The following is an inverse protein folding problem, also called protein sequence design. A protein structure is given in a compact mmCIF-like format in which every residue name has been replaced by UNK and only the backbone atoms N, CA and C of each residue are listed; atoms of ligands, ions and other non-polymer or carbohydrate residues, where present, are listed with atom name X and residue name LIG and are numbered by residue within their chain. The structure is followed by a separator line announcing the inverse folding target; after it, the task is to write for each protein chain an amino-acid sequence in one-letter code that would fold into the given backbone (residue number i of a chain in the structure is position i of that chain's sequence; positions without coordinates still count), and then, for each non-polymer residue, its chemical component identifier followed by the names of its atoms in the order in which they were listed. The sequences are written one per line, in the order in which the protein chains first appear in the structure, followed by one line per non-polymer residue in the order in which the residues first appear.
data_IF_877131164037
#
_entry.id   IF_877131164037
#
_cell.length_a   1.000
_cell.length_b   1.000
_cell.length_c   1.000
_cell.angle_alpha   90.00
_cell.angle_beta   90.00
_cell.angle_gamma   90.00
#
_symmetry.space_group_name_H-M   'P 1'
#
loop_
_entity.id
_entity.type
_entity.pdbx_description
1 polymer ?
#
# COMPACT_ATOMS: atom_id res chain seq x y z
N UNK A 1 -3.60 12.37 55.66
CA UNK A 1 -1.85 12.84 55.40
C UNK A 1 -1.74 13.94 56.34
N UNK A 2 -0.73 14.05 57.59
CA UNK A 2 -0.27 15.17 58.49
C UNK A 2 0.95 15.39 57.52
N UNK A 3 1.19 16.28 57.16
CA UNK A 3 2.23 16.96 56.68
C UNK A 3 3.05 18.56 57.12
N UNK A 4 4.21 18.83 57.42
CA UNK A 4 4.53 19.79 58.32
C UNK A 4 3.53 19.99 59.42
N UNK A 5 2.49 19.23 60.01
CA UNK A 5 1.52 19.79 60.85
C UNK A 5 0.47 19.84 60.38
N UNK A 6 0.35 20.43 59.21
CA UNK A 6 -0.94 20.54 58.43
C UNK A 6 -1.66 18.93 58.12
N UNK A 7 -3.10 18.97 58.76
CA UNK A 7 -3.59 17.81 57.59
C UNK A 7 -4.14 18.58 56.35
N UNK A 8 -3.93 17.08 55.56
CA UNK A 8 -4.15 17.34 53.88
C UNK A 8 -4.77 16.24 53.21
N UNK A 9 -5.22 16.14 52.20
CA UNK A 9 -6.00 14.78 51.67
C UNK A 9 -5.88 15.21 50.22
N UNK A 10 -5.64 14.23 49.54
CA UNK A 10 -4.70 13.65 48.09
C UNK A 10 -6.39 13.74 47.30
N UNK A 11 -6.47 14.58 46.70
CA UNK A 11 -6.98 15.05 45.71
C UNK A 11 -7.00 13.95 44.27
N UNK A 12 -8.16 13.35 43.98
CA UNK A 12 -8.39 12.93 42.25
C UNK A 12 -8.24 13.93 41.30
N UNK A 13 -7.15 13.42 40.41
CA UNK A 13 -7.01 14.72 39.14
C UNK A 13 -7.60 13.82 37.96
N UNK A 14 -8.85 14.83 37.31
CA UNK A 14 -9.16 13.73 36.16
C UNK A 14 -8.22 14.05 34.80
N UNK A 15 -8.21 12.99 34.10
CA UNK A 15 -6.94 13.00 33.20
C UNK A 15 -7.18 11.74 31.85
N UNK A 16 -6.81 11.98 30.67
CA UNK A 16 -7.27 11.15 29.88
C UNK A 16 -6.71 9.86 29.78
N UNK A 17 -7.37 9.05 30.16
CA UNK A 17 -7.53 7.25 29.73
C UNK A 17 -6.11 6.93 28.97
N UNK A 18 -5.30 6.09 29.16
CA UNK A 18 -4.76 5.74 28.53
C UNK A 18 -5.29 4.48 27.37
N UNK A 19 -4.68 4.93 26.00
CA UNK A 19 -5.56 3.91 25.13
C UNK A 19 -5.16 4.82 23.95
N UNK A 20 -5.77 4.31 22.59
CA UNK A 20 -5.68 4.59 21.31
C UNK A 20 -6.50 5.53 20.94
N UNK A 21 -7.08 6.98 20.75
CA UNK A 21 -7.68 7.63 20.00
C UNK A 21 -7.98 8.06 18.65
N UNK A 22 -8.77 7.68 18.08
CA UNK A 22 -8.75 8.12 16.65
C UNK A 22 -10.08 9.08 16.00
N UNK A 23 -9.25 9.72 15.49
CA UNK A 23 -10.10 11.18 15.01
C UNK A 23 -9.52 11.81 13.29
N UNK A 24 -10.53 12.74 13.08
CA UNK A 24 -10.40 13.43 12.21
C UNK A 24 -10.33 15.11 12.07
N UNK A 25 -10.24 16.04 11.27
CA UNK A 25 -10.54 17.14 11.41
C UNK A 25 -11.56 17.56 11.07
N UNK A 26 -12.63 16.86 10.25
CA UNK A 26 -13.89 16.99 9.76
C UNK A 26 -13.69 18.13 8.32
N UNK A 27 -13.04 17.82 7.84
CA UNK A 27 -12.56 18.53 6.53
C UNK A 27 -12.40 20.03 6.87
N UNK A 28 -12.21 20.61 8.03
CA UNK A 28 -11.48 22.65 8.52
C UNK A 28 -10.43 22.44 7.54
N UNK A 29 -9.38 21.80 7.87
CA UNK A 29 -7.76 22.07 6.96
C UNK A 29 -7.64 22.34 6.34
N UNK A 30 -8.66 21.29 5.08
CA UNK A 30 -7.93 21.61 3.37
C UNK A 30 -9.36 21.98 2.82
N UNK A 31 -9.10 22.96 1.68
CA UNK A 31 -9.97 23.94 1.11
C UNK A 31 -11.10 22.91 0.42
N UNK A 32 -10.32 21.27 0.11
CA UNK A 32 -11.49 20.76 -0.49
C UNK A 32 -12.41 19.71 -0.11
N UNK A 33 -12.37 19.82 1.37
CA UNK A 33 -13.47 19.12 2.34
C UNK A 33 -12.67 17.81 2.69
N UNK A 34 -11.59 17.69 2.32
CA UNK A 34 -10.94 16.58 2.62
C UNK A 34 -10.76 15.75 3.98
N UNK A 35 -10.76 15.14 4.47
CA UNK A 35 -10.59 14.27 5.74
C UNK A 35 -9.34 13.96 6.06
N UNK A 36 -8.87 14.70 7.09
CA UNK A 36 -7.65 14.09 7.50
C UNK A 36 -7.87 13.56 8.71
N UNK A 37 -7.71 11.70 8.79
CA UNK A 37 -7.44 10.78 9.77
C UNK A 37 -6.40 11.78 10.53
N UNK A 38 -6.30 11.22 12.07
CA UNK A 38 -5.10 11.11 13.02
C UNK A 38 -5.82 9.98 14.02
N UNK A 39 -4.13 9.56 14.74
CA UNK A 39 -4.56 8.49 15.56
C UNK A 39 -3.61 8.83 16.81
N UNK A 40 -4.06 9.47 17.73
CA UNK A 40 -3.21 9.43 19.10
C UNK A 40 -2.78 7.83 20.54
N UNK A 41 -1.86 7.67 20.41
CA UNK A 41 -1.72 6.82 21.60
C UNK A 41 -1.13 7.58 22.92
N UNK A 42 -1.93 7.48 23.61
CA UNK A 42 -2.27 8.22 25.30
C UNK A 42 -1.16 6.57 25.97
N UNK A 43 -0.03 6.89 26.49
CA UNK A 43 0.08 5.55 27.77
C UNK A 43 -0.09 6.15 29.07
N UNK A 44 -0.15 5.15 29.75
CA UNK A 44 -0.52 5.24 31.23
C UNK A 44 0.68 6.12 31.76
N UNK A 45 2.09 6.16 31.67
CA UNK A 45 2.91 7.58 31.81
C UNK A 45 4.25 7.08 30.45
N UNK A 46 4.47 8.23 30.59
CA UNK A 46 5.37 8.58 29.34
C UNK A 46 4.81 9.39 27.94
N UNK A 47 5.85 9.58 26.95
CA UNK A 47 5.26 10.78 25.82
C UNK A 47 4.25 9.86 25.19
N UNK A 48 3.33 11.03 24.31
CA UNK A 48 2.29 10.46 23.59
C UNK A 48 2.79 10.17 22.15
N UNK A 49 2.37 9.59 21.00
CA UNK A 49 2.86 9.26 19.76
C UNK A 49 1.26 9.65 19.46
N UNK A 50 1.61 10.62 18.35
CA UNK A 50 0.27 10.60 17.21
C UNK A 50 0.85 10.53 15.78
N UNK A 51 -0.35 10.14 15.15
CA UNK A 51 0.02 9.55 13.48
C UNK A 51 -1.16 10.30 12.97
N UNK A 52 -0.71 11.38 12.15
CA UNK A 52 -1.44 12.13 11.24
C UNK A 52 -1.09 12.10 9.84
N UNK A 53 -2.42 11.83 9.00
CA UNK A 53 -2.45 11.92 7.32
C UNK A 53 -2.22 13.66 7.28
N UNK A 54 -1.51 14.12 6.24
CA UNK A 54 -1.39 15.32 5.43
C UNK A 54 -2.34 15.42 4.53
N UNK A 55 -2.48 16.70 3.42
CA UNK A 55 -3.10 16.71 2.31
C UNK A 55 -2.91 15.95 1.00
N UNK A 56 -1.67 15.71 1.09
CA UNK A 56 -1.30 14.74 -0.11
C UNK A 56 -0.96 12.88 0.49
N UNK A 57 -1.88 12.62 1.20
CA UNK A 57 -2.24 11.05 2.02
C UNK A 57 -0.65 10.83 2.52
N UNK A 58 0.42 11.69 2.73
CA UNK A 58 1.59 11.39 3.62
C UNK A 58 1.23 10.82 5.28
N UNK A 59 1.66 10.06 6.01
CA UNK A 59 1.87 9.37 7.10
C UNK A 59 2.63 10.11 7.64
N UNK A 60 2.44 11.12 9.08
CA UNK A 60 3.63 11.44 9.64
C UNK A 60 2.78 11.31 11.04
N UNK A 61 4.24 10.64 11.94
CA UNK A 61 4.39 10.40 13.53
C UNK A 61 5.01 11.80 14.29
N UNK A 62 4.60 12.19 15.28
CA UNK A 62 4.96 12.74 16.06
C UNK A 62 4.95 12.75 17.53
N UNK A 63 5.92 12.64 17.91
CA UNK A 63 6.51 12.36 19.60
C UNK A 63 6.21 13.86 20.51
N UNK A 64 5.39 13.91 21.43
CA UNK A 64 4.93 14.71 21.92
C UNK A 64 5.05 16.26 21.60
N UNK A 65 4.24 16.12 20.26
CA UNK A 65 3.70 17.03 19.94
C UNK A 65 5.34 18.05 19.00
N UNK A 66 5.79 17.44 19.29
CA UNK A 66 7.41 17.64 18.30
C UNK A 66 7.10 18.11 16.96
N UNK A 67 8.14 18.01 16.21
CA UNK A 67 8.40 18.58 14.99
C UNK A 67 7.59 17.22 14.42
N UNK A 68 6.99 16.70 13.28
CA UNK A 68 6.79 15.35 12.83
C UNK A 68 7.71 15.58 11.85
N UNK A 69 7.39 13.74 11.85
CA UNK A 69 8.58 13.13 10.47
C UNK A 69 7.62 11.90 9.80
N UNK A 70 8.16 11.44 8.90
CA UNK A 70 7.15 10.28 8.22
C UNK A 70 7.53 9.01 8.95
N UNK A 71 6.16 8.19 9.18
CA UNK A 71 5.47 7.38 9.78
C UNK A 71 7.42 6.00 9.16
N UNK A 72 7.71 6.10 8.34
CA UNK A 72 8.91 5.29 7.85
C UNK A 72 9.94 5.43 8.61
N UNK A 73 10.43 6.66 8.94
CA UNK A 73 11.71 7.19 9.43
C UNK A 73 11.22 6.55 10.78
N UNK A 74 10.35 6.70 11.77
CA UNK A 74 10.35 5.79 12.57
C UNK A 74 10.39 4.18 12.50
N UNK A 75 9.63 3.92 11.93
CA UNK A 75 10.00 2.22 11.89
C UNK A 75 11.16 1.46 11.08
N UNK A 76 12.32 3.01 10.65
CA UNK A 76 13.18 2.68 10.29
C UNK A 76 14.09 2.00 11.95
N UNK A 77 13.97 3.45 12.54
CA UNK A 77 14.62 3.45 13.84
C UNK A 77 13.78 2.29 14.45
N UNK A 78 12.91 1.97 14.55
CA UNK A 78 12.76 0.60 15.13
C UNK A 78 13.14 -0.67 14.70
N UNK A 79 13.88 -0.70 13.41
CA UNK A 79 14.86 -1.92 12.75
C UNK A 79 14.13 -2.40 11.69
N UNK A 80 12.97 -1.95 11.48
CA UNK A 80 12.15 -2.21 9.90
C UNK A 80 13.37 -1.94 8.52
N UNK A 81 13.50 -2.87 7.71
CA UNK A 81 13.61 -1.94 6.46
C UNK A 81 12.82 -1.78 5.38
N UNK A 82 12.74 -1.41 4.34
CA UNK A 82 11.68 -1.53 3.32
C UNK A 82 10.89 -2.21 2.38
N UNK A 83 11.39 -3.78 2.46
CA UNK A 83 10.91 -4.87 2.23
C UNK A 83 10.11 -5.60 3.61
N UNK A 84 10.53 -5.34 4.68
CA UNK A 84 9.64 -5.54 5.75
C UNK A 84 8.81 -4.30 6.07
N UNK A 85 9.18 -3.24 5.75
CA UNK A 85 7.58 -2.32 5.88
C UNK A 85 6.45 -2.73 4.82
N UNK A 86 6.87 -2.94 3.58
CA UNK A 86 5.73 -3.30 2.87
C UNK A 86 5.07 -4.61 3.14
N UNK A 87 6.14 -5.58 3.80
CA UNK A 87 5.29 -6.87 3.95
C UNK A 87 4.51 -6.64 5.12
N UNK A 88 4.50 -5.48 6.07
CA UNK A 88 4.12 -5.54 7.33
C UNK A 88 2.41 -4.65 7.02
N UNK A 89 2.47 -4.09 6.06
CA UNK A 89 0.84 -3.27 5.59
C UNK A 89 0.20 -3.74 3.94
N UNK A 90 1.35 -4.50 3.25
CA UNK A 90 0.19 -5.18 2.23
C UNK A 90 0.69 -6.60 1.97
N UNK A 91 -0.49 -6.81 1.64
CA UNK A 91 -0.67 -8.22 0.82
C UNK A 91 1.01 -8.30 -0.38
N UNK A 92 0.39 -9.51 -0.66
CA UNK A 92 1.53 -9.70 -1.92
C UNK A 92 0.79 -10.82 -2.88
N UNK A 93 0.42 -9.84 -4.21
CA UNK A 93 0.18 -11.18 -5.57
C UNK A 93 1.23 -10.77 -6.81
N UNK A 94 1.29 -12.36 -6.96
CA UNK A 94 2.52 -12.70 -7.64
C UNK A 94 1.88 -12.44 -9.16
N UNK A 95 2.76 -12.15 -9.85
CA UNK A 95 2.67 -11.74 -11.54
C UNK A 95 3.21 -12.21 -12.33
N UNK A 96 2.75 -13.68 -13.19
CA UNK A 96 3.52 -14.32 -13.70
C UNK A 96 3.24 -14.40 -15.07
N UNK A 97 5.13 -14.16 -16.18
CA UNK A 97 4.87 -13.50 -17.31
C UNK A 97 4.59 -15.07 -18.39
N UNK A 98 3.26 -14.76 -19.34
CA UNK A 98 3.14 -16.02 -20.32
C UNK A 98 3.80 -15.08 -21.73
N UNK A 99 4.37 -15.53 -22.12
CA UNK A 99 4.89 -15.34 -23.17
C UNK A 99 3.73 -15.04 -24.12
N UNK A 100 3.77 -14.02 -25.13
CA UNK A 100 3.43 -13.53 -25.85
C UNK A 100 1.34 -13.53 -25.57
N UNK A 101 1.41 -13.39 -24.19
CA UNK A 101 -0.38 -13.31 -24.06
C UNK A 101 -0.02 -12.38 -22.88
N UNK A 102 0.55 -12.09 -21.76
CA UNK A 102 0.37 -11.16 -21.41
C UNK A 102 1.04 -11.82 -19.95
N UNK A 103 0.58 -10.78 -18.34
CA UNK A 103 0.64 -11.94 -16.86
C UNK A 103 -0.67 -12.76 -16.84
N UNK A 104 -0.37 -13.75 -15.81
CA UNK A 104 -0.83 -14.56 -15.08
C UNK A 104 -1.10 -14.09 -13.65
N UNK A 105 -1.93 -13.71 -13.01
CA UNK A 105 -2.82 -13.39 -11.98
C UNK A 105 -3.45 -14.20 -10.75
N UNK A 106 -3.29 -13.83 -9.37
CA UNK A 106 -4.94 -14.64 -9.28
C UNK A 106 -6.13 -13.96 -8.99
N UNK A 107 -7.19 -14.52 -9.09
CA UNK A 107 -7.93 -13.56 -8.91
C UNK A 107 -8.72 -13.66 -8.03
N UNK A 108 -9.24 -12.77 -7.43
CA UNK A 108 -10.61 -12.54 -6.36
C UNK A 108 -11.76 -11.99 -6.98
N UNK A 109 -12.76 -12.61 -7.14
CA UNK A 109 -14.23 -11.60 -8.17
C UNK A 109 -14.89 -10.63 -7.03
N UNK A 110 -14.69 -11.09 -5.69
CA UNK A 110 -15.31 -10.21 -4.40
C UNK A 110 -14.99 -8.71 -4.61
N UNK A 111 -13.45 -8.30 -4.77
CA UNK A 111 -12.78 -7.13 -5.10
C UNK A 111 -13.10 -6.09 -6.67
N UNK A 112 -13.26 -6.84 -7.77
CA UNK A 112 -14.06 -6.26 -8.46
C UNK A 112 -15.56 -6.23 -8.90
N UNK A 113 -16.43 -6.30 -7.35
CA UNK A 113 -17.66 -6.62 -7.29
C UNK A 113 -18.03 -4.90 -7.88
N UNK A 114 -18.86 -4.38 -8.55
CA UNK A 114 -19.30 -2.80 -8.62
C UNK A 114 -18.44 -2.19 -9.77
N UNK A 115 -17.27 -2.76 -9.52
CA UNK A 115 -16.50 -1.97 -10.80
C UNK A 115 -16.53 -2.42 -12.24
N UNK A 116 -15.67 -1.07 -13.05
CA UNK A 116 -15.71 -1.68 -14.80
C UNK A 116 -14.33 -1.53 -14.92
N UNK A 117 -13.80 -3.18 -15.09
CA UNK A 117 -12.22 -2.90 -15.36
C UNK A 117 -12.19 -2.07 -16.84
N UNK A 118 -10.90 -1.74 -16.80
CA UNK A 118 -10.25 -0.79 -18.06
C UNK A 118 -9.63 -2.10 -19.14
N UNK A 119 -10.02 -3.49 -18.95
CA UNK A 119 -9.09 -4.73 -20.19
C UNK A 119 -10.23 -4.77 -19.99
N UNK A 120 -10.39 -6.32 -20.47
CA UNK A 120 -10.97 -7.58 -20.67
C UNK A 120 -10.68 -8.37 -19.61
N UNK A 121 -11.56 -9.07 -18.89
CA UNK A 121 -11.39 -9.63 -17.82
C UNK A 121 -11.03 -11.28 -18.41
N UNK A 122 -10.14 -11.80 -18.39
CA UNK A 122 -9.91 -13.24 -19.19
C UNK A 122 -9.17 -13.93 -18.66
N UNK A 123 -10.08 -15.34 -18.12
CA UNK A 123 -9.39 -16.67 -17.74
C UNK A 123 -8.14 -17.06 -17.89
N UNK A 124 -7.12 -17.29 -17.49
CA UNK A 124 -6.13 -17.91 -17.69
C UNK A 124 -5.98 -19.20 -18.19
N UNK A 125 -7.02 -20.10 -17.92
CA UNK A 125 -7.30 -21.09 -17.95
C UNK A 125 -7.49 -21.36 -19.23
N UNK A 126 -8.55 -20.98 -19.34
CA UNK A 126 -10.06 -21.36 -20.44
C UNK A 126 -9.06 -20.65 -21.49
N UNK A 127 -8.74 -19.12 -21.83
CA UNK A 127 -9.17 -18.20 -22.16
C UNK A 127 -10.15 -17.57 -22.58
N UNK A 128 -11.54 -17.92 -22.15
CA UNK A 128 -12.64 -17.39 -21.91
C UNK A 128 -12.78 -15.58 -21.35
N UNK A 129 -13.75 -14.50 -21.85
CA UNK A 129 -13.91 -13.44 -21.34
C UNK A 129 -14.58 -13.70 -20.47
N UNK A 130 -14.47 -13.02 -19.23
CA UNK A 130 -15.51 -13.28 -17.83
C UNK A 130 -16.22 -12.04 -18.05
N UNK A 131 -15.34 -10.73 -18.33
CA UNK A 131 -16.25 -9.37 -18.38
C UNK A 131 -15.28 -8.67 -19.15
N UNK A 132 -16.19 -7.94 -20.60
CA UNK A 132 -15.34 -6.69 -21.30
C UNK A 132 -15.05 -5.26 -20.84
N UNK A 133 -13.91 -4.72 -21.10
CA UNK A 133 -13.90 -3.73 -20.45
C UNK A 133 -14.62 -2.66 -20.93
N UNK A 134 -14.91 -2.06 -19.42
CA UNK A 134 -16.13 -0.66 -19.62
C UNK A 134 -17.45 -1.54 -19.26
N UNK A 135 -17.21 -2.99 -19.08
CA UNK A 135 -19.02 -3.58 -18.48
C UNK A 135 -19.07 -3.64 -16.84
N UNK A 136 -19.85 -3.35 -16.47
CA UNK A 136 -19.76 -3.19 -14.83
C UNK A 136 -20.41 -4.75 -14.09
N UNK A 137 -18.83 -5.21 -13.30
CA UNK A 137 -19.33 -6.27 -12.75
C UNK A 137 -20.00 -6.39 -11.65
N UNK A 138 -21.08 -7.07 -12.38
CA UNK A 138 -22.78 -7.07 -11.01
C UNK A 138 -22.12 -7.84 -9.69
N UNK A 139 -23.36 -7.52 -9.37
CA UNK A 139 -22.94 -8.49 -7.89
C UNK A 139 -23.48 -10.01 -8.24
N UNK A 140 -24.43 -10.07 -9.07
CA UNK A 140 -24.89 -11.79 -9.54
C UNK A 140 -23.78 -12.37 -9.98
N UNK A 141 -23.02 -11.58 -11.12
CA UNK A 141 -22.00 -12.21 -11.78
C UNK A 141 -20.58 -12.51 -10.78
N UNK A 142 -20.15 -11.82 -9.70
CA UNK A 142 -19.30 -12.00 -8.79
C UNK A 142 -20.17 -12.97 -8.05
N UNK A 143 -21.34 -13.11 -7.67
CA UNK A 143 -21.30 -14.21 -6.83
C UNK A 143 -21.46 -15.60 -7.52
N UNK A 144 -22.14 -15.47 -8.97
CA UNK A 144 -21.55 -17.05 -9.88
C UNK A 144 -20.45 -16.86 -9.63
N UNK A 145 -19.41 -16.46 -9.70
CA UNK A 145 -17.75 -16.36 -9.74
C UNK A 145 -17.65 -17.21 -8.95
N UNK A 146 -17.70 -16.86 -7.40
CA UNK A 146 -17.26 -17.13 -6.29
C UNK A 146 -18.02 -18.42 -6.27
N UNK A 147 -19.65 -19.01 -6.34
CA UNK A 147 -19.53 -19.66 -5.89
C UNK A 147 -19.46 -20.98 -6.94
N UNK A 148 -18.86 -21.09 -8.13
CA UNK A 148 -18.42 -21.73 -9.01
C UNK A 148 -17.19 -21.98 -8.65
N UNK A 149 -16.10 -21.44 -8.38
CA UNK A 149 -14.65 -21.18 -7.74
C UNK A 149 -13.72 -21.89 -9.13
N UNK A 150 -14.46 -21.58 -10.69
CA UNK A 150 -13.48 -22.29 -11.68
C UNK A 150 -12.85 -21.03 -12.01
N UNK A 151 -13.11 -20.12 -11.90
CA UNK A 151 -12.22 -19.35 -12.46
C UNK A 151 -11.23 -18.83 -10.85
N UNK A 152 -9.88 -19.05 -10.99
CA UNK A 152 -8.90 -18.56 -10.02
C UNK A 152 -7.90 -18.04 -10.22
N UNK A 153 -7.47 -17.52 -11.35
CA UNK A 153 -6.48 -17.09 -12.25
C UNK A 153 -7.00 -15.77 -13.94
N UNK A 154 -6.37 -14.82 -13.63
CA UNK A 154 -6.54 -13.81 -14.70
C UNK A 154 -5.35 -13.79 -15.63
N UNK A 155 -5.56 -14.26 -16.83
CA UNK A 155 -4.41 -13.24 -17.88
C UNK A 155 -5.03 -11.52 -18.14
N UNK A 156 -3.94 -10.95 -17.77
CA UNK A 156 -4.17 -9.51 -18.25
C UNK A 156 -2.70 -9.11 -18.83
N UNK A 157 -3.66 -7.69 -19.36
CA UNK A 157 -2.31 -7.41 -20.57
C UNK A 157 -1.13 -7.05 -20.00
N UNK A 158 -0.02 -6.93 -20.95
CA UNK A 158 1.18 -6.40 -20.77
C UNK A 158 1.31 -5.48 -20.19
N UNK A 159 0.78 -4.26 -19.89
CA UNK A 159 1.23 -2.54 -19.39
C UNK A 159 0.04 -2.78 -18.63
N UNK A 160 -0.99 -3.64 -18.34
CA UNK A 160 -1.56 -3.51 -16.43
C UNK A 160 -0.47 -3.97 -15.38
N UNK A 161 0.22 -4.38 -15.59
CA UNK A 161 1.10 -4.49 -14.18
C UNK A 161 1.80 -2.78 -14.01
N UNK A 162 1.95 -1.85 -15.19
CA UNK A 162 2.65 -0.48 -15.25
C UNK A 162 1.57 0.53 -14.40
N UNK A 163 2.71 0.78 -12.98
CA UNK A 163 1.84 1.49 -12.57
C UNK A 163 1.50 1.27 -10.95
N UNK A 164 1.84 -0.20 -10.73
CA UNK A 164 1.79 -1.17 -9.38
C UNK A 164 3.25 -1.08 -8.79
N UNK A 165 3.27 -1.56 -8.28
CA UNK A 165 4.68 -1.63 -7.16
C UNK A 165 5.17 -2.72 -6.77
N UNK A 166 6.23 -3.37 -6.93
CA UNK A 166 7.47 -4.05 -6.05
C UNK A 166 7.36 -4.72 -4.76
N UNK A 167 6.72 -5.57 -4.56
CA UNK A 167 6.66 -5.90 -2.90
C UNK A 167 7.86 -6.49 -2.32
N UNK A 168 8.96 -6.71 -3.17
CA UNK A 168 10.48 -7.09 -2.47
C UNK A 168 11.06 -6.61 -3.49
N UNK A 169 12.09 -6.62 -2.75
CA UNK A 169 13.80 -6.45 -3.87
C UNK A 169 14.11 -7.40 -4.64
N UNK A 170 14.38 -6.98 -5.92
CA UNK A 170 14.55 -8.31 -7.54
C UNK A 170 15.82 -8.00 -7.61
N UNK A 171 16.93 -8.84 -7.51
CA UNK A 171 18.07 -8.34 -7.47
C UNK A 171 18.82 -9.89 -8.70
N UNK A 172 19.93 -9.35 -8.71
CA UNK A 172 20.71 -10.46 -9.40
C UNK A 172 21.34 -11.56 -9.23
N UNK A 173 20.99 -13.12 -8.87
CA UNK A 173 21.03 -13.86 -7.84
C UNK A 173 23.02 -14.01 -7.69
N UNK A 174 23.08 -13.80 -9.17
CA UNK A 174 24.97 -14.28 -9.08
C UNK A 174 25.59 -12.77 -8.95
N UNK A 175 25.52 -11.72 -9.41
CA UNK A 175 26.31 -10.51 -8.95
C UNK A 175 25.35 -9.81 -7.96
N UNK A 176 24.11 -9.90 -7.12
CA UNK A 176 23.79 -8.85 -6.50
C UNK A 176 23.23 -7.82 -6.66
N UNK A 177 23.58 -7.02 -7.79
CA UNK A 177 23.01 -6.36 -8.17
C UNK A 177 21.21 -5.98 -7.99
N UNK A 178 21.10 -4.69 -7.62
CA UNK A 178 19.50 -4.91 -7.69
C UNK A 178 18.80 -4.14 -8.43
N UNK A 179 17.68 -4.80 -9.50
CA UNK A 179 17.03 -4.72 -10.37
C UNK A 179 16.09 -3.40 -10.61
N UNK A 180 15.06 -3.39 -9.13
CA UNK A 180 14.09 -2.73 -8.31
C UNK A 180 14.52 -3.08 -7.04
N UNK A 181 13.74 -2.46 -6.10
CA UNK A 181 13.73 -2.29 -4.92
C UNK A 181 12.23 -2.13 -4.12
N UNK A 182 11.73 -2.68 -3.28
CA UNK A 182 10.41 -2.82 -2.40
C UNK A 182 10.13 -1.60 -2.25
N UNK A 183 8.65 -1.69 -3.31
CA UNK A 183 8.29 -0.21 -3.26
C UNK A 183 8.50 0.50 -3.90
N UNK A 184 8.76 0.22 -4.74
CA UNK A 184 9.53 0.67 -6.16
C UNK A 184 7.92 0.66 -7.39
N UNK A 185 7.89 1.64 -7.86
CA UNK A 185 7.17 1.79 -8.88
C UNK A 185 7.19 0.90 -10.32
N UNK A 186 6.40 0.17 -11.06
CA UNK A 186 6.75 -0.96 -11.88
C UNK A 186 6.39 0.73 -13.35
N UNK A 187 7.02 0.63 -14.10
CA UNK A 187 7.25 1.82 -15.36
C UNK A 187 7.68 1.19 -16.45
N UNK A 188 7.18 1.81 -17.44
CA UNK A 188 7.13 1.53 -18.81
C UNK A 188 8.07 3.54 -19.65
N UNK A 189 8.77 3.38 -20.49
CA UNK A 189 9.13 4.28 -21.16
C UNK A 189 9.37 4.08 -22.66
N UNK A 190 8.41 4.75 -23.53
CA UNK A 190 8.09 5.53 -24.85
C UNK A 190 9.13 5.92 -25.26
N UNK A 191 9.47 6.20 -26.49
CA UNK A 191 10.22 6.89 -27.38
C UNK A 191 8.97 7.40 -28.12
N UNK A 192 9.35 8.29 -29.06
CA UNK A 192 8.37 9.39 -30.18
C UNK A 192 7.35 8.48 -30.79
N UNK A 193 8.57 7.49 -31.37
CA UNK A 193 7.64 6.39 -32.22
C UNK A 193 6.57 5.48 -31.24
N UNK A 194 6.27 5.40 -30.30
CA UNK A 194 5.75 4.37 -29.31
C UNK A 194 6.51 3.08 -28.64
N UNK A 195 7.61 3.20 -29.03
CA UNK A 195 8.65 1.68 -29.13
C UNK A 195 8.84 1.99 -27.42
N UNK A 196 9.01 0.58 -26.83
CA UNK A 196 9.44 0.65 -25.47
C UNK A 196 11.04 1.06 -25.42
N UNK A 197 11.75 2.31 -24.77
CA UNK A 197 12.83 2.43 -24.65
C UNK A 197 13.55 2.34 -23.08
N UNK A 198 12.48 2.40 -22.33
CA UNK A 198 13.25 2.05 -20.55
C UNK A 198 12.24 1.71 -19.91
N UNK A 199 12.39 1.44 -18.95
CA UNK A 199 12.08 1.53 -17.23
C UNK A 199 11.96 0.45 -16.93
N UNK A 200 12.06 0.76 -15.47
CA UNK A 200 11.81 -0.91 -14.10
C UNK A 200 11.66 -2.29 -15.26
N UNK A 201 10.33 -2.35 -15.80
CA UNK A 201 9.67 -3.28 -16.29
C UNK A 201 10.68 -4.01 -17.38
N UNK A 202 11.06 -2.68 -18.30
CA UNK A 202 12.17 -3.50 -19.13
C UNK A 202 13.33 -4.02 -18.48
N UNK A 203 13.72 -3.47 -17.88
CA UNK A 203 15.11 -4.20 -17.00
C UNK A 203 14.54 -5.28 -16.47
N UNK A 204 13.73 -5.67 -15.79
CA UNK A 204 13.32 -6.55 -15.55
C UNK A 204 13.32 -8.09 -16.25
N UNK A 205 12.43 -7.66 -17.34
CA UNK A 205 12.11 -8.25 -18.83
C UNK A 205 13.67 -8.71 -19.49
N UNK A 206 14.52 -7.68 -19.86
CA UNK A 206 15.65 -8.08 -20.25
C UNK A 206 16.63 -9.08 -19.24
N UNK A 207 16.19 -9.12 -18.35
CA UNK A 207 17.26 -10.03 -17.36
C UNK A 207 16.71 -11.02 -16.99
N UNK A 208 15.31 -11.52 -17.66
CA UNK A 208 15.06 -12.82 -17.75
C UNK A 208 13.91 -12.93 -16.54
N UNK A 209 13.63 -11.75 -16.06
CA UNK A 209 12.54 -12.01 -14.80
C UNK A 209 11.34 -12.35 -15.42
N UNK A 210 10.72 -13.56 -14.97
CA UNK A 210 9.45 -13.88 -15.80
C UNK A 210 8.13 -14.15 -13.96
N UNK A 211 8.88 -13.86 -13.21
CA UNK A 211 7.85 -13.29 -11.91
C UNK A 211 8.03 -12.29 -10.67
N UNK A 212 7.15 -11.59 -10.76
CA UNK A 212 7.47 -9.90 -10.61
C UNK A 212 6.10 -9.92 -9.02
N UNK A 213 6.44 -10.03 -8.03
CA UNK A 213 5.81 -10.20 -6.80
C UNK A 213 5.76 -8.53 -6.20
N UNK A 214 4.23 -8.11 -6.11
CA UNK A 214 2.92 -7.11 -6.54
C UNK A 214 2.53 -6.42 -5.20
N UNK A 215 2.91 -5.37 -4.32
CA UNK A 215 1.87 -4.85 -3.98
C UNK A 215 0.38 -4.68 -4.38
N UNK A 216 -0.34 -5.63 -3.55
CA UNK A 216 -2.03 -5.74 -3.43
C UNK A 216 -2.78 -4.76 -3.03
N UNK A 217 -2.30 -3.64 -3.90
CA UNK A 217 -3.39 -2.17 -3.77
C UNK A 217 -3.99 -2.02 -5.08
N UNK A 218 -5.18 -1.49 -4.41
CA UNK A 218 -6.48 -1.68 -5.51
C UNK A 218 -6.89 -0.23 -5.49
N UNK A 219 -6.28 0.96 -4.33
CA UNK A 219 -6.84 2.14 -4.87
C UNK A 219 -8.28 2.56 -3.93
N UNK A 220 -9.21 1.25 -3.65
CA UNK A 220 -10.52 1.15 -3.23
C UNK A 220 -10.15 1.11 -1.62
N UNK A 221 -10.10 -0.17 -1.03
CA UNK A 221 -9.88 -0.60 0.03
C UNK A 221 -8.24 -0.69 0.15
N UNK A 222 -7.54 -0.71 -0.16
CA UNK A 222 -6.11 -0.79 0.17
C UNK A 222 -5.02 0.35 -0.45
N UNK A 223 -4.64 1.69 -0.07
CA UNK A 223 -4.34 2.68 -0.65
C UNK A 223 -3.07 2.48 -0.76
N UNK A 224 -2.11 3.35 -1.53
CA UNK A 224 -0.39 3.41 -1.27
C UNK A 224 -0.14 4.01 -0.33
N UNK A 225 -0.73 4.37 0.87
CA UNK A 225 -0.71 5.49 1.91
C UNK A 225 1.30 5.34 2.54
N UNK A 226 1.81 4.26 2.89
CA UNK A 226 2.20 3.89 3.31
C UNK A 226 4.34 4.39 2.58
N UNK A 227 3.52 3.01 1.56
CA UNK A 227 4.61 3.09 -0.16
C UNK A 227 4.45 4.64 -0.45
N UNK A 228 3.69 5.58 -0.54
CA UNK A 228 4.12 6.67 -0.98
C UNK A 228 4.57 7.96 0.08
N UNK A 229 4.66 7.41 1.67
CA UNK A 229 5.72 7.74 2.56
C UNK A 229 6.66 7.50 2.30
N UNK A 230 6.77 6.71 2.53
CA UNK A 230 8.31 5.77 2.15
C UNK A 230 8.77 6.40 1.19
N UNK A 231 8.26 6.18 -0.21
CA UNK A 231 9.11 7.20 -1.28
C UNK A 231 9.49 8.77 -1.06
N UNK A 232 8.64 9.44 -0.04
CA UNK A 232 8.82 11.16 0.29
C UNK A 232 9.44 11.03 0.93
N UNK A 233 9.97 10.11 2.02
CA UNK A 233 10.82 9.73 3.33
C UNK A 233 12.33 9.83 2.75
N UNK A 234 13.25 10.95 3.10
CA UNK A 234 14.62 10.95 2.90
C UNK A 234 15.28 10.26 3.81
N UNK A 235 15.10 9.40 4.82
CA UNK A 235 15.54 8.83 5.70
C UNK A 235 15.53 7.39 5.27
N UNK A 236 16.53 7.01 4.83
CA UNK A 236 16.58 5.16 4.21
C UNK A 236 16.97 4.36 5.11
N UNK A 237 18.03 4.69 5.99
CA UNK A 237 19.01 4.50 6.93
C UNK A 237 18.34 4.78 8.05
N UNK A 238 19.03 3.99 9.51
CA UNK A 238 19.17 3.97 10.94
C UNK A 238 20.00 5.40 11.13
#
# INVERSE_FOLDING_TARGET
FIVNGTERVIVSQMHRSPGVFFDHDKGKTHSSGKLLFACRIIPYRGSWLDFEFDAKDIVFARIDRRRKLPVTTLLYALGMDQEGIMDAFYDVVGYRLEKNRGWVTKFFPERVRGTRPTFDLVDADTGEIICKAGDKMTPRMVKKLTDEGKVTELLVPYDSIVGRYVAKDIINEETGAIYVEAGDEITLEYDRDGEVKGGSLKVLLDNGITEIPVLDIDNINVGPYIRNTMAADKNMNR
#
